data_IF_714294955752
#
_entry.id   IF_714294955752
#
_cell.length_a   1.000
_cell.length_b   1.000
_cell.length_c   1.000
_cell.angle_alpha   90.00
_cell.angle_beta   90.00
_cell.angle_gamma   90.00
#
_symmetry.space_group_name_H-M   'P 1'
#
loop_
_entity.id
_entity.type
_entity.pdbx_description
1 polymer ?
#
# COMPACT_ATOMS: atom_id res chain seq x y z
N UNK A 1 61.22 -17.77 -18.51
CA UNK A 1 60.37 -18.79 -17.30
C UNK A 1 59.62 -17.46 -16.48
N UNK A 2 59.44 -16.57 -17.44
CA UNK A 2 58.48 -15.53 -16.36
C UNK A 2 56.85 -15.42 -17.17
N UNK A 3 56.59 -15.64 -18.66
CA UNK A 3 55.50 -15.59 -19.12
C UNK A 3 54.75 -16.22 -18.87
N UNK A 4 54.34 -17.48 -18.46
CA UNK A 4 53.35 -18.77 -18.12
C UNK A 4 52.92 -18.33 -16.88
N UNK A 5 53.77 -17.59 -15.88
CA UNK A 5 53.23 -17.21 -14.85
C UNK A 5 52.27 -15.73 -14.67
N UNK A 6 52.83 -15.10 -15.62
CA UNK A 6 51.67 -13.98 -15.56
C UNK A 6 50.09 -14.15 -16.46
N UNK A 7 50.12 -15.20 -17.43
CA UNK A 7 48.88 -15.57 -18.01
C UNK A 7 48.05 -16.39 -17.13
N UNK A 8 49.10 -17.39 -15.94
CA UNK A 8 48.24 -18.00 -15.00
C UNK A 8 47.74 -16.97 -13.73
N UNK A 9 48.32 -16.11 -13.36
CA UNK A 9 47.38 -15.32 -12.68
C UNK A 9 46.60 -14.15 -13.59
N UNK A 10 46.31 -13.82 -14.23
CA UNK A 10 45.24 -13.15 -15.22
C UNK A 10 44.28 -13.99 -15.72
N UNK A 11 44.31 -15.45 -15.35
CA UNK A 11 43.35 -16.89 -15.41
C UNK A 11 42.86 -16.55 -14.31
N UNK A 12 43.35 -16.86 -13.23
CA UNK A 12 42.59 -16.88 -11.60
C UNK A 12 42.06 -15.61 -11.83
N UNK A 13 42.42 -14.09 -11.76
CA UNK A 13 41.64 -13.30 -11.47
C UNK A 13 40.22 -13.26 -12.50
N UNK A 14 40.68 -13.41 -13.61
CA UNK A 14 38.95 -13.58 -14.28
C UNK A 14 38.02 -14.18 -13.79
N UNK A 15 38.22 -16.04 -13.42
CA UNK A 15 37.58 -16.73 -12.74
C UNK A 15 37.12 -16.70 -11.27
N UNK A 16 37.48 -15.48 -10.61
CA UNK A 16 37.56 -15.29 -9.18
C UNK A 16 36.19 -14.32 -9.57
N UNK A 17 36.37 -13.31 -10.57
CA UNK A 17 35.22 -12.32 -10.60
C UNK A 17 34.17 -13.07 -11.17
N UNK A 18 34.04 -13.70 -11.92
CA UNK A 18 32.80 -14.82 -12.59
C UNK A 18 31.98 -15.16 -11.51
N UNK A 19 32.96 -15.63 -10.44
CA UNK A 19 32.64 -16.52 -9.40
C UNK A 19 31.65 -15.56 -8.30
N UNK A 20 32.70 -14.55 -8.13
CA UNK A 20 31.65 -13.50 -7.10
C UNK A 20 30.91 -12.79 -7.84
N UNK A 21 30.34 -12.61 -9.07
CA UNK A 21 29.32 -11.91 -9.77
C UNK A 21 28.21 -13.16 -9.34
N UNK A 22 28.66 -14.28 -9.43
CA UNK A 22 27.73 -15.16 -9.50
C UNK A 22 27.27 -15.87 -8.20
N UNK A 23 28.03 -15.20 -6.93
CA UNK A 23 27.37 -15.28 -5.82
C UNK A 23 26.70 -14.15 -5.39
N UNK A 24 26.54 -12.72 -5.96
CA UNK A 24 26.34 -11.80 -6.06
C UNK A 24 24.10 -11.76 -6.76
N UNK A 25 24.46 -12.58 -8.03
CA UNK A 25 23.23 -13.34 -8.18
C UNK A 25 22.50 -13.88 -7.26
N UNK A 26 22.96 -15.01 -6.96
CA UNK A 26 22.01 -15.62 -6.06
C UNK A 26 21.64 -15.29 -4.83
N UNK A 27 22.30 -14.34 -4.07
CA UNK A 27 22.02 -13.64 -3.13
C UNK A 27 20.76 -12.78 -3.43
N UNK A 28 20.59 -12.05 -4.75
CA UNK A 28 19.76 -11.05 -5.39
C UNK A 28 18.50 -12.07 -5.94
N UNK A 29 18.54 -13.11 -6.37
CA UNK A 29 17.50 -14.31 -6.53
C UNK A 29 16.84 -14.44 -5.45
N UNK A 30 17.30 -14.31 -4.18
CA UNK A 30 16.57 -14.88 -3.20
C UNK A 30 15.60 -14.81 -2.18
N UNK A 31 15.30 -13.05 -3.16
CA UNK A 31 13.63 -12.62 -2.50
C UNK A 31 12.75 -13.03 -3.25
N UNK A 32 12.47 -14.45 -2.73
CA UNK A 32 11.39 -15.00 -3.29
C UNK A 32 9.97 -14.47 -2.95
N UNK A 33 9.11 -13.54 -3.86
CA UNK A 33 7.73 -12.98 -3.39
C UNK A 33 7.15 -13.83 -2.80
N UNK A 34 6.63 -13.55 -1.15
CA UNK A 34 5.38 -14.09 -0.89
C UNK A 34 4.39 -13.42 -1.12
N UNK A 35 4.01 -14.03 -2.01
CA UNK A 35 2.69 -14.32 -2.23
C UNK A 35 1.51 -14.35 -1.27
N UNK A 36 1.77 -13.81 -0.08
CA UNK A 36 0.68 -13.54 0.49
C UNK A 36 -0.92 -14.11 0.09
N UNK A 37 -1.34 -15.35 0.02
CA UNK A 37 -2.21 -16.26 -0.59
C UNK A 37 -3.45 -15.56 0.44
N UNK A 38 -4.09 -14.47 0.54
CA UNK A 38 -5.11 -14.14 1.56
C UNK A 38 -6.46 -14.71 0.26
N UNK A 39 -7.01 -15.91 1.37
CA UNK A 39 -8.24 -16.75 0.69
C UNK A 39 -9.40 -16.09 0.53
N UNK A 40 -9.85 -15.99 -0.44
CA UNK A 40 -11.12 -15.55 -0.72
C UNK A 40 -12.40 -15.95 -0.19
N UNK A 41 -13.09 -15.41 0.58
CA UNK A 41 -13.89 -16.08 1.30
C UNK A 41 -15.26 -15.27 0.64
N UNK A 42 -15.46 -16.47 -0.31
CA UNK A 42 -17.13 -15.76 -0.97
C UNK A 42 -18.33 -15.45 0.18
N UNK A 43 -18.39 -14.16 -0.30
CA UNK A 43 -19.44 -13.70 1.29
C UNK A 43 -19.16 -12.43 2.17
N UNK A 44 -17.32 -11.78 2.35
CA UNK A 44 -16.96 -11.09 2.57
C UNK A 44 -17.04 -9.57 1.94
N UNK A 45 -17.20 -8.34 2.42
CA UNK A 45 -17.16 -7.20 1.99
C UNK A 45 -15.40 -7.14 1.58
N UNK A 46 -15.86 -6.08 0.21
CA UNK A 46 -14.66 -6.22 -0.33
C UNK A 46 -13.61 -4.84 -0.06
N UNK A 47 -12.47 -4.93 0.15
CA UNK A 47 -11.98 -3.53 -0.38
C UNK A 47 -10.41 -3.99 -0.85
N UNK A 48 -10.36 -2.61 -1.86
CA UNK A 48 -9.35 -2.76 -2.74
C UNK A 48 -7.93 -2.47 -2.50
N UNK A 49 -6.84 -2.90 -2.33
CA UNK A 49 -5.26 -2.04 -1.99
C UNK A 49 -4.65 -2.13 -3.34
N UNK A 50 -4.23 -0.91 -4.06
CA UNK A 50 -3.15 -1.02 -4.82
C UNK A 50 -1.95 -0.06 -4.43
N UNK A 51 -0.83 -1.00 -5.21
CA UNK A 51 0.23 -1.18 -4.06
C UNK A 51 1.35 -1.50 -4.78
N UNK A 52 2.87 -0.47 -4.55
CA UNK A 52 4.61 -1.38 -5.41
C UNK A 52 5.28 -1.96 -3.92
N UNK A 53 5.70 -2.77 -5.06
CA UNK A 53 6.76 -3.32 -3.91
C UNK A 53 7.72 -2.63 -3.67
N UNK A 54 7.95 -1.36 -3.88
CA UNK A 54 9.21 -0.63 -3.83
C UNK A 54 9.10 0.86 -3.21
N UNK A 55 6.98 0.81 -2.70
CA UNK A 55 6.54 1.50 -2.03
C UNK A 55 6.78 1.42 -0.43
N UNK A 56 7.40 2.29 0.31
CA UNK A 56 7.57 2.27 2.04
C UNK A 56 6.23 2.67 2.44
N UNK A 57 5.59 3.33 1.77
CA UNK A 57 4.06 3.87 2.36
C UNK A 57 3.46 2.58 2.39
N UNK A 58 3.25 2.12 1.14
CA UNK A 58 2.66 0.66 1.02
C UNK A 58 3.22 -0.58 1.84
N UNK A 59 4.39 -0.65 2.28
CA UNK A 59 4.53 -1.97 3.22
C UNK A 59 4.29 -1.43 4.68
N UNK A 60 4.25 -0.06 4.76
CA UNK A 60 3.71 0.15 6.24
C UNK A 60 2.11 -0.20 6.08
N UNK A 61 1.62 0.10 4.92
CA UNK A 61 0.21 -0.24 5.03
C UNK A 61 -0.44 -1.74 5.47
N UNK A 62 0.64 -2.68 4.17
CA UNK A 62 -0.13 -3.90 4.42
C UNK A 62 0.57 -4.28 6.03
N UNK A 63 1.74 -3.97 6.75
CA UNK A 63 1.99 -4.39 7.73
C UNK A 63 0.65 -3.60 8.54
N UNK A 64 0.43 -2.70 8.86
CA UNK A 64 -1.37 -1.99 9.50
C UNK A 64 -2.39 -2.83 9.26
N UNK A 65 -2.59 -3.54 8.16
CA UNK A 65 -3.60 -4.33 7.36
C UNK A 65 -3.73 -5.83 8.24
N UNK A 66 -2.57 -6.36 8.58
CA UNK A 66 -1.86 -7.51 9.06
C UNK A 66 -2.45 -7.54 10.86
N UNK A 67 -2.08 -6.41 11.15
CA UNK A 67 -2.33 -6.35 12.82
C UNK A 67 -3.65 -5.89 12.80
N UNK A 68 -4.84 -5.76 12.08
CA UNK A 68 -6.02 -5.42 12.23
C UNK A 68 -7.28 -6.80 12.27
N UNK A 69 -8.08 -6.85 12.78
CA UNK A 69 -9.04 -7.71 12.98
C UNK A 69 -10.09 -7.25 11.44
N UNK A 70 -9.60 -8.30 10.61
CA UNK A 70 -10.16 -8.48 9.27
C UNK A 70 -11.27 -8.99 9.00
N UNK A 71 -12.02 -10.05 9.89
CA UNK A 71 -13.22 -10.77 10.31
C UNK A 71 -14.06 -9.99 9.04
N UNK A 72 -14.46 -10.88 8.14
CA UNK A 72 -15.73 -10.60 7.33
C UNK A 72 -15.26 -9.90 6.30
N UNK A 73 -14.20 -9.14 6.16
CA UNK A 73 -13.95 -8.23 4.88
C UNK A 73 -12.55 -9.12 4.15
N UNK A 74 -12.65 -8.87 2.67
CA UNK A 74 -11.31 -9.43 2.20
C UNK A 74 -10.49 -8.28 1.40
N UNK A 75 -9.34 -8.05 1.82
CA UNK A 75 -8.65 -7.20 0.89
C UNK A 75 -8.23 -7.92 -0.70
N UNK A 76 -8.44 -7.14 -1.13
CA UNK A 76 -7.92 -7.22 -3.01
C UNK A 76 -6.72 -6.93 -3.13
N UNK A 77 -5.74 -7.13 -2.84
CA UNK A 77 -4.64 -6.75 -3.27
C UNK A 77 -4.01 -6.54 -4.83
N UNK A 78 -3.61 -5.93 -5.29
CA UNK A 78 -2.83 -5.30 -6.58
C UNK A 78 -2.18 -4.78 -7.14
N UNK A 79 -1.43 -4.86 -8.10
CA UNK A 79 0.12 -3.92 -8.43
C UNK A 79 -0.50 -3.80 -10.29
N UNK A 80 -1.46 -4.48 -10.25
CA UNK A 80 -1.91 -3.69 -11.97
C UNK A 80 -2.91 -1.98 -12.07
N UNK A 81 -1.91 -1.26 -11.91
CA UNK A 81 -2.34 0.31 -11.85
C UNK A 81 -3.79 0.63 -13.27
N UNK A 82 -3.33 -0.12 -14.05
CA UNK A 82 -4.36 -0.21 -15.46
C UNK A 82 -5.40 -0.40 -15.46
N UNK A 83 -5.46 -1.89 -14.46
CA UNK A 83 -7.36 -2.32 -14.15
C UNK A 83 -7.67 -1.57 -12.94
N UNK A 84 -6.88 -1.02 -12.57
CA UNK A 84 -7.64 -0.35 -10.93
C UNK A 84 -7.83 0.85 -11.76
N UNK A 85 -7.24 1.69 -12.48
CA UNK A 85 -7.06 2.83 -13.02
C UNK A 85 -9.07 3.05 -13.33
N UNK A 86 -8.82 1.57 -14.66
CA UNK A 86 -10.64 1.14 -15.18
C UNK A 86 -11.99 1.54 -14.53
N UNK A 87 -11.63 0.71 -13.21
CA UNK A 87 -12.76 0.82 -12.34
C UNK A 87 -12.48 2.08 -11.86
N UNK A 88 -11.50 2.72 -10.87
CA UNK A 88 -11.81 4.03 -10.26
C UNK A 88 -12.89 4.95 -11.66
N UNK A 89 -12.41 4.87 -12.71
CA UNK A 89 -12.79 5.72 -14.04
C UNK A 89 -14.46 5.48 -13.97
N UNK A 90 -14.35 3.96 -14.10
CA UNK A 90 -15.80 4.30 -14.09
C UNK A 90 -16.50 4.41 -13.04
N UNK A 91 -16.37 4.53 -11.70
CA UNK A 91 -17.04 5.63 -10.70
C UNK A 91 -16.93 7.09 -10.67
N UNK A 92 -16.31 8.09 -12.20
CA UNK A 92 -16.18 9.09 -11.85
C UNK A 92 -14.72 9.60 -11.27
N UNK A 93 -13.83 8.56 -10.56
CA UNK A 93 -12.76 9.35 -9.98
C UNK A 93 -11.75 8.86 -11.11
N UNK A 94 -10.88 10.23 -10.58
CA UNK A 94 -9.67 10.05 -12.01
C UNK A 94 -8.23 9.87 -10.62
N UNK A 95 -7.78 8.92 -11.11
CA UNK A 95 -6.64 8.22 -10.47
C UNK A 95 -5.34 8.42 -11.26
N UNK A 96 -4.28 9.45 -10.42
CA UNK A 96 -2.63 9.90 -10.82
C UNK A 96 -1.51 9.26 -10.56
N UNK A 97 -2.18 7.45 -10.47
CA UNK A 97 -0.97 5.97 -10.14
C UNK A 97 -0.59 6.36 -8.84
N UNK A 98 -0.77 7.08 -8.52
CA UNK A 98 -0.51 7.50 -6.75
C UNK A 98 -0.51 6.12 -5.75
N UNK A 99 0.67 5.27 -5.56
CA UNK A 99 0.45 4.88 -4.06
C UNK A 99 0.68 4.67 -2.68
N UNK A 100 0.48 4.25 -1.90
CA UNK A 100 -1.02 3.03 -2.01
C UNK A 100 -2.34 4.21 -1.78
N UNK A 101 -3.22 3.44 -2.68
CA UNK A 101 -4.52 3.75 -2.70
C UNK A 101 -5.10 2.73 -2.23
N UNK A 102 -6.43 2.61 -1.39
CA UNK A 102 -7.79 2.22 -0.86
C UNK A 102 -8.56 2.44 -1.11
N UNK A 103 -9.28 1.75 -1.79
CA UNK A 103 -10.96 1.85 -2.12
C UNK A 103 -12.05 0.89 -2.09
N UNK A 104 -13.31 1.26 -1.68
CA UNK A 104 -14.00 0.20 -1.47
C UNK A 104 -15.49 0.74 -1.84
N UNK A 105 -16.48 0.12 -2.63
CA UNK A 105 -17.38 0.46 -2.58
C UNK A 105 -18.81 0.23 -1.73
N UNK A 106 -19.48 1.39 -1.05
CA UNK A 106 -20.21 1.23 -0.08
C UNK A 106 -21.73 1.66 -0.55
N UNK A 107 -22.34 1.17 -0.55
CA UNK A 107 -23.72 1.36 -0.85
C UNK A 107 -24.10 2.56 -2.39
N UNK A 108 -23.17 1.78 -3.06
CA UNK A 108 -23.44 2.48 -4.38
C UNK A 108 -21.89 3.64 -4.73
N UNK A 109 -21.53 3.97 -3.32
CA UNK A 109 -20.76 4.85 -2.85
C UNK A 109 -19.66 4.60 -3.86
N UNK A 110 -18.51 5.04 -4.17
CA UNK A 110 -17.44 5.29 -3.78
C UNK A 110 -16.43 5.71 -2.59
N UNK A 111 -15.44 5.17 -1.91
CA UNK A 111 -14.78 5.66 -0.73
C UNK A 111 -13.67 5.29 -1.36
N UNK A 112 -12.17 6.67 -1.27
CA UNK A 112 -10.89 6.43 -1.52
C UNK A 112 -10.24 7.21 -0.60
N UNK A 113 -8.89 6.25 -0.12
CA UNK A 113 -7.80 6.77 1.06
C UNK A 113 -6.69 7.11 -0.31
N UNK A 114 -5.82 7.85 0.01
CA UNK A 114 -4.60 8.34 -0.74
C UNK A 114 -3.50 8.44 0.21
N UNK A 115 -2.53 7.90 -0.02
CA UNK A 115 -1.38 7.75 0.50
C UNK A 115 -1.38 8.39 2.01
N UNK A 116 -0.87 6.88 2.30
CA UNK A 116 -0.89 6.15 3.95
C UNK A 116 0.70 6.54 4.15
N UNK A 117 1.05 7.25 5.57
CA UNK A 117 2.41 7.48 5.89
C UNK A 117 3.42 6.09 5.51
N UNK A 118 4.60 6.52 5.55
CA UNK A 118 5.34 5.44 5.73
C UNK A 118 5.78 5.39 7.11
N UNK A 119 6.36 4.22 7.56
CA UNK A 119 6.92 3.73 9.03
C UNK A 119 7.61 5.28 10.26
N UNK A 120 8.09 6.09 9.21
CA UNK A 120 9.29 7.01 9.51
C UNK A 120 8.53 8.39 10.08
N UNK A 121 6.97 8.05 9.43
CA UNK A 121 6.13 9.74 9.37
C UNK A 121 5.13 9.34 9.87
N UNK A 122 4.75 8.24 10.68
CA UNK A 122 3.74 7.51 11.03
C UNK A 122 4.16 7.91 12.79
N UNK A 123 3.36 8.42 13.40
CA UNK A 123 3.30 8.82 15.06
C UNK A 123 1.95 8.97 15.18
N UNK A 124 1.81 7.95 16.30
CA UNK A 124 0.90 7.41 16.83
C UNK A 124 -0.31 7.10 15.90
N UNK A 125 0.09 6.43 14.34
CA UNK A 125 -1.30 6.49 13.45
C UNK A 125 -1.44 7.88 12.87
N UNK A 126 -0.76 8.72 12.58
CA UNK A 126 -1.03 9.77 12.16
C UNK A 126 0.34 10.11 11.13
N UNK A 127 0.00 10.85 9.89
CA UNK A 127 0.87 11.18 9.35
C UNK A 127 1.52 12.48 10.14
N UNK A 128 3.07 12.54 10.24
CA UNK A 128 3.48 13.10 11.25
C UNK A 128 3.13 13.49 12.80
N UNK A 129 1.97 12.88 12.96
CA UNK A 129 1.17 13.33 14.00
C UNK A 129 -0.05 14.18 13.58
N UNK A 130 -0.91 13.76 15.07
CA UNK A 130 -2.35 14.47 14.89
C UNK A 130 -2.40 15.75 14.73
N UNK A 131 -1.34 17.23 15.33
CA UNK A 131 -1.70 18.31 15.22
C UNK A 131 -0.98 18.75 13.60
N UNK A 132 0.01 18.25 12.73
CA UNK A 132 0.50 17.81 11.77
C UNK A 132 -0.30 17.88 10.68
N UNK A 133 -0.96 16.56 11.03
CA UNK A 133 -2.08 16.58 9.61
C UNK A 133 -3.42 16.79 10.15
N UNK A 134 -4.11 17.40 11.49
CA UNK A 134 -5.36 18.27 11.08
C UNK A 134 -4.61 19.79 10.84
N UNK A 135 -3.43 20.39 10.81
CA UNK A 135 -2.99 21.55 10.28
C UNK A 135 -2.99 21.29 8.55
N UNK A 136 -2.31 20.22 7.91
CA UNK A 136 -2.45 19.82 6.70
C UNK A 136 -3.74 19.81 6.27
N UNK A 137 -5.17 19.30 7.05
CA UNK A 137 -6.48 19.11 6.54
C UNK A 137 -6.54 20.52 5.88
N UNK A 138 -6.38 21.52 7.40
CA UNK A 138 -7.18 22.88 7.40
C UNK A 138 -6.39 23.23 6.01
N UNK A 139 -5.05 23.54 5.90
CA UNK A 139 -4.01 23.95 4.66
C UNK A 139 -4.57 23.58 3.35
N UNK A 140 -5.38 22.61 3.64
CA UNK A 140 -5.90 21.83 2.17
C UNK A 140 -7.27 21.83 1.97
N UNK A 141 -8.13 23.02 2.93
CA UNK A 141 -9.57 23.13 2.43
C UNK A 141 -10.46 21.98 2.91
N UNK A 142 -9.63 20.75 4.07
CA UNK A 142 -10.15 19.39 4.11
C UNK A 142 -11.42 19.94 5.20
N UNK A 143 -11.86 18.34 5.23
CA UNK A 143 -13.33 18.71 6.21
C UNK A 143 -12.57 17.81 6.95
N UNK A 144 -11.79 17.87 8.66
CA UNK A 144 -11.51 16.95 9.81
C UNK A 144 -12.42 16.10 10.12
N UNK A 145 -12.56 14.82 10.37
CA UNK A 145 -13.42 13.76 10.46
C UNK A 145 -12.90 13.55 11.89
N UNK A 146 -13.91 13.58 13.32
CA UNK A 146 -13.80 13.50 14.66
C UNK A 146 -14.26 12.10 15.07
N UNK A 147 -13.95 11.41 15.75
CA UNK A 147 -14.80 10.65 16.44
C UNK A 147 -16.23 10.83 17.50
N UNK A 148 -16.82 10.21 18.53
CA UNK A 148 -17.95 10.73 18.91
C UNK A 148 -17.54 11.08 20.54
N UNK A 149 -16.38 11.13 20.71
CA UNK A 149 -15.68 11.67 22.03
C UNK A 149 -15.24 13.02 21.56
N UNK A 150 -15.23 13.21 20.47
CA UNK A 150 -14.11 14.55 19.62
C UNK A 150 -12.75 14.28 19.55
N UNK A 151 -11.91 13.09 19.35
CA UNK A 151 -10.71 12.71 18.74
C UNK A 151 -10.76 12.78 17.28
N UNK A 152 -9.65 13.53 16.74
CA UNK A 152 -9.75 13.56 15.27
C UNK A 152 -8.93 12.46 14.90
N UNK A 153 -9.49 12.11 13.91
CA UNK A 153 -9.35 10.74 13.21
C UNK A 153 -8.63 10.66 11.55
N UNK A 154 -9.20 12.20 10.86
CA UNK A 154 -8.79 11.74 9.66
C UNK A 154 -9.48 12.47 8.61
N UNK A 155 -8.70 13.44 7.66
CA UNK A 155 -8.62 14.28 6.77
C UNK A 155 -10.01 13.98 5.42
N UNK A 156 -10.93 14.74 5.02
CA UNK A 156 -11.97 14.15 4.16
C UNK A 156 -11.42 15.45 2.94
N UNK A 157 -10.81 15.40 1.82
CA UNK A 157 -10.72 16.69 1.18
C UNK A 157 -11.81 17.27 0.21
N UNK A 158 -11.97 18.24 -0.42
CA UNK A 158 -12.69 18.47 -1.27
C UNK A 158 -13.23 17.95 -2.54
N UNK A 159 -12.60 17.10 -2.93
CA UNK A 159 -12.87 15.97 -4.09
C UNK A 159 -13.05 14.70 -3.76
N UNK A 160 -13.12 14.29 -2.04
CA UNK A 160 -14.33 13.39 -1.85
C UNK A 160 -12.84 12.49 -0.78
N UNK A 161 -11.56 12.81 -1.43
CA UNK A 161 -11.03 11.82 -1.20
C UNK A 161 -10.17 11.59 0.28
N UNK A 162 -9.99 10.72 0.92
CA UNK A 162 -9.63 10.57 2.69
C UNK A 162 -8.04 10.34 2.27
N UNK A 163 -7.17 11.35 3.14
CA UNK A 163 -6.02 11.34 3.38
C UNK A 163 -5.73 9.94 4.50
N UNK A 164 -4.92 9.13 3.96
CA UNK A 164 -4.46 8.12 4.37
C UNK A 164 -3.65 8.18 5.73
N UNK A 165 -4.42 7.51 6.78
CA UNK A 165 -3.65 7.49 8.18
C UNK A 165 -3.77 5.75 8.87
N UNK A 166 -3.89 5.55 9.90
CA UNK A 166 -4.76 4.30 10.36
C UNK A 166 -6.07 4.21 10.73
N UNK A 167 -6.37 5.52 11.00
CA UNK A 167 -7.88 5.75 11.24
C UNK A 167 -8.30 5.78 10.39
N UNK A 168 -7.83 6.34 9.25
CA UNK A 168 -8.82 6.05 7.84
C UNK A 168 -9.30 4.43 7.17
N UNK A 169 -8.09 4.44 7.54
CA UNK A 169 -8.13 2.86 7.47
C UNK A 169 -8.75 1.91 7.92
N UNK A 170 -9.14 1.89 9.07
CA UNK A 170 -9.42 1.26 10.42
C UNK A 170 -11.62 1.16 9.91
N UNK A 171 -11.85 3.24 9.63
CA UNK A 171 -12.92 3.02 9.36
C UNK A 171 -13.35 2.61 8.27
N UNK A 172 -12.73 2.46 6.96
CA UNK A 172 -12.97 2.14 5.83
C UNK A 172 -13.55 0.51 6.17
N UNK A 173 -12.57 -0.19 7.47
CA UNK A 173 -13.02 -1.50 7.31
C UNK A 173 -14.14 -1.64 8.57
N UNK A 174 -13.90 -0.69 9.35
CA UNK A 174 -15.58 -0.93 9.93
C UNK A 174 -16.80 -0.76 8.95
N UNK A 175 -16.82 0.57 8.18
CA UNK A 175 -17.59 0.65 7.39
C UNK A 175 -18.03 -0.70 6.77
N UNK A 176 -16.86 -1.36 6.05
CA UNK A 176 -17.34 -2.31 5.14
C UNK A 176 -18.35 -3.85 5.88
N UNK A 177 -17.48 -3.44 7.47
CA UNK A 177 -17.86 -4.86 7.94
C UNK A 177 -19.53 -4.44 8.19
N UNK A 178 -20.14 -3.36 8.49
CA UNK A 178 -21.05 -2.83 8.68
C UNK A 178 -22.48 -2.70 7.26
N UNK A 179 -21.59 -2.47 6.33
CA UNK A 179 -22.57 -2.17 5.04
C UNK A 179 -22.48 -3.03 4.19
N UNK A 180 -21.43 -3.92 4.45
CA UNK A 180 -21.07 -5.23 3.07
C UNK A 180 -20.40 -4.28 1.69
N UNK A 181 -19.46 -4.04 1.91
CA UNK A 181 -19.04 -3.39 0.54
C UNK A 181 -18.95 -4.42 -0.34
N UNK A 182 -19.48 -3.88 -1.59
CA UNK A 182 -19.86 -4.75 -2.91
C UNK A 182 -17.78 -4.66 -3.59
N UNK A 183 -17.95 -5.99 -4.28
CA UNK A 183 -16.82 -6.33 -5.23
C UNK A 183 -17.74 -5.16 -6.58
N UNK A 184 -16.63 -5.18 -6.71
CA UNK A 184 -16.92 -4.35 -8.49
C UNK A 184 -16.11 -4.12 -9.64
N UNK A 185 -15.00 -4.49 -9.15
CA UNK A 185 -13.56 -4.63 -9.70
C UNK A 185 -12.95 -5.81 -9.80
N UNK A 186 -12.67 -6.62 -10.91
CA UNK A 186 -11.92 -7.92 -11.21
C UNK A 186 -10.67 -8.10 -10.94
N UNK A 187 -9.70 -7.41 -10.34
CA UNK A 187 -8.36 -7.21 -10.05
C UNK A 187 -7.49 -8.53 -9.58
#
# INVERSE_FOLDING_TARGET
MKIKTIHLAILIFFLVIILSVSLIYSVFSSQTSQSSNFQNLSGSSTIYLIYSSSCPHCHHLIETLQSLDLKGVSIIQSMNGKEAFYCLNQRNFTWNFGVPIVFALVNDKLIVIEGYPSSSQDVNGYFLGKEKEESFCKSMNGNPIYDNSGNYLFCKLPDGTILGNKYAIEYLIDLCKKNSCQAFCSL
#
